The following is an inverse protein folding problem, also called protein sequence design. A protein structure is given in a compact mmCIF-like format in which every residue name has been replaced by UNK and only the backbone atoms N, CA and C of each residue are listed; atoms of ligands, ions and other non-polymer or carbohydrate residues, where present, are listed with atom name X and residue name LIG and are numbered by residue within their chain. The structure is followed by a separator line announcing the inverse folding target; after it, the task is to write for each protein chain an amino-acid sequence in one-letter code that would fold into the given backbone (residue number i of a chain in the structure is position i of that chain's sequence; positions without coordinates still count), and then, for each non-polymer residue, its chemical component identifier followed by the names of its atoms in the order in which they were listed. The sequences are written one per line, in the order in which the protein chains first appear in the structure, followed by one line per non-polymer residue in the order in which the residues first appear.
data_IF_144357796241
#
_entry.id   IF_144357796241
#
_cell.length_a   1.000
_cell.length_b   1.000
_cell.length_c   1.000
_cell.angle_alpha   90.00
_cell.angle_beta   90.00
_cell.angle_gamma   90.00
#
_symmetry.space_group_name_H-M   'P 1'
#
loop_
_entity.id
_entity.type
_entity.pdbx_description
1 polymer ?
#
# COMPACT_ATOMS: atom_id res chain seq x y z
N UNK A 1 15.63 5.53 -4.02
CA UNK A 1 15.93 4.38 -4.10
C UNK A 1 15.10 3.61 -3.84
N UNK A 2 14.30 2.72 -4.28
CA UNK A 2 13.05 1.18 -4.28
C UNK A 2 13.05 0.72 -2.74
N UNK A 3 12.79 0.45 -1.80
CA UNK A 3 12.96 -0.26 -0.94
C UNK A 3 12.97 -1.98 -1.45
N UNK A 4 13.66 -2.69 -0.84
CA UNK A 4 13.80 -4.27 -0.86
C UNK A 4 13.26 -5.04 0.34
N UNK A 5 13.46 -4.72 1.53
CA UNK A 5 13.25 -4.88 2.69
C UNK A 5 12.21 -4.42 3.27
N UNK A 6 11.06 -4.97 3.97
CA UNK A 6 9.62 -4.53 4.62
C UNK A 6 10.52 -3.75 6.00
N UNK A 7 9.78 -2.24 5.67
CA UNK A 7 9.83 -1.34 7.00
C UNK A 7 9.51 -2.01 8.70
N UNK A 8 10.92 -2.12 9.46
CA UNK A 8 10.12 -2.09 10.78
C UNK A 8 9.56 -1.25 11.58
N UNK A 9 8.85 0.02 11.00
CA UNK A 9 8.32 1.08 11.69
C UNK A 9 7.84 1.66 10.68
N UNK A 10 6.93 2.51 11.35
CA UNK A 10 5.70 3.40 10.44
C UNK A 10 6.48 4.30 9.48
N UNK A 11 6.00 4.93 8.51
CA UNK A 11 6.96 5.42 7.68
C UNK A 11 6.09 5.57 5.94
N UNK A 12 7.01 6.70 5.08
CA UNK A 12 6.63 6.35 3.61
C UNK A 12 7.46 5.76 2.90
N UNK A 13 7.87 5.29 1.97
CA UNK A 13 8.40 4.30 1.26
C UNK A 13 8.18 4.41 -0.35
N UNK A 14 9.04 4.10 -1.52
CA UNK A 14 9.19 4.34 -2.43
C UNK A 14 9.27 2.90 -2.61
N UNK A 15 8.66 1.82 -3.90
CA UNK A 15 8.56 0.44 -4.07
C UNK A 15 8.38 0.44 -5.68
N UNK A 16 9.06 -0.25 -6.24
CA UNK A 16 9.42 -0.66 -7.59
C UNK A 16 8.19 -0.93 -8.22
N UNK A 17 7.23 -0.05 -8.81
CA UNK A 17 6.55 -0.60 -10.12
C UNK A 17 6.43 -0.87 -11.36
N UNK A 18 5.81 -1.46 -11.99
CA UNK A 18 6.08 -1.54 -13.48
C UNK A 18 6.01 -0.27 -14.50
N UNK A 19 5.36 0.83 -13.97
CA UNK A 19 5.29 2.06 -14.72
C UNK A 19 6.60 3.21 -13.53
N UNK A 20 7.13 2.51 -12.25
CA UNK A 20 8.54 3.06 -11.93
C UNK A 20 7.90 3.45 -10.32
N UNK A 21 8.45 3.65 -9.93
CA UNK A 21 8.25 4.22 -8.44
C UNK A 21 6.61 4.16 -7.89
N UNK A 22 6.57 3.40 -6.73
CA UNK A 22 4.76 3.87 -5.80
C UNK A 22 5.45 4.16 -5.12
N UNK A 23 4.63 5.60 -4.70
CA UNK A 23 4.96 6.26 -3.30
C UNK A 23 3.49 5.57 -2.25
N UNK A 24 4.14 5.01 -1.41
CA UNK A 24 3.29 4.03 -0.29
C UNK A 24 3.40 4.93 1.10
N UNK A 25 2.92 4.20 1.75
CA UNK A 25 2.77 4.69 3.46
C UNK A 25 2.97 3.09 4.25
N UNK A 26 3.45 2.85 5.19
CA UNK A 26 3.21 1.44 5.56
C UNK A 26 3.14 2.24 7.36
N UNK A 27 2.25 1.65 7.89
CA UNK A 27 1.73 2.20 9.36
C UNK A 27 1.63 0.62 10.46
N UNK A 28 2.52 0.87 10.96
CA UNK A 28 2.47 -0.38 12.04
C UNK A 28 1.27 -0.48 13.10
N UNK A 29 0.50 -1.37 13.60
CA UNK A 29 -0.32 -1.50 14.98
C UNK A 29 0.77 -1.06 15.88
N UNK A 30 0.42 -0.21 16.67
CA UNK A 30 0.67 0.34 18.12
C UNK A 30 -0.11 -0.41 19.67
N UNK A 31 -1.17 -1.33 19.44
CA UNK A 31 -1.52 -1.60 20.55
C UNK A 31 -0.66 -2.89 20.51
N UNK A 32 -1.47 -3.74 21.64
CA UNK A 32 -0.99 -4.62 22.21
C UNK A 32 -1.14 -6.28 21.38
N UNK A 33 -1.90 -5.59 20.73
CA UNK A 33 -2.54 -7.13 19.68
C UNK A 33 -1.24 -6.47 18.10
N UNK A 34 -0.63 -7.65 17.86
CA UNK A 34 0.06 -7.32 16.37
C UNK A 34 -0.14 -8.77 15.36
N UNK A 35 -0.71 -8.38 14.42
CA UNK A 35 -1.23 -9.91 13.36
C UNK A 35 -0.30 -10.09 12.63
N UNK A 36 0.48 -11.41 12.35
CA UNK A 36 0.92 -11.84 11.20
C UNK A 36 0.01 -11.26 10.18
N UNK A 37 0.13 -9.87 9.26
CA UNK A 37 -1.22 -10.02 8.29
C UNK A 37 -0.64 -8.03 8.44
N UNK A 38 -0.91 -8.00 6.92
CA UNK A 38 -0.35 -6.95 5.89
C UNK A 38 -1.80 -6.35 5.03
N UNK A 39 -2.47 -5.49 5.63
CA UNK A 39 -3.63 -5.50 4.84
C UNK A 39 -3.39 -3.94 3.94
N UNK A 40 -3.22 -3.86 2.49
CA UNK A 40 -2.89 -3.30 1.03
C UNK A 40 -4.70 -2.72 1.12
N UNK A 41 -4.45 -1.02 1.30
CA UNK A 41 -5.57 -0.26 0.95
C UNK A 41 -5.05 0.44 -0.48
N UNK A 42 -6.56 0.29 -1.24
CA UNK A 42 -6.36 0.78 -2.47
C UNK A 42 -7.36 2.30 -2.29
N UNK A 43 -7.19 3.10 -3.42
CA UNK A 43 -7.87 4.38 -3.51
C UNK A 43 -8.93 4.70 -4.45
N UNK A 44 -9.52 5.28 -4.30
CA UNK A 44 -10.90 5.31 -5.53
C UNK A 44 -10.23 5.84 -6.51
N UNK A 45 -10.78 6.07 -7.72
CA UNK A 45 -10.47 6.36 -9.06
C UNK A 45 -9.91 7.56 -9.06
N UNK A 46 -8.51 7.81 -9.70
CA UNK A 46 -7.88 9.27 -9.41
C UNK A 46 -8.87 10.20 -10.50
N UNK A 47 -9.56 9.90 -11.20
CA UNK A 47 -10.34 10.83 -11.82
C UNK A 47 -11.43 11.94 -11.03
N UNK A 48 -11.42 11.01 -9.63
CA UNK A 48 -12.57 11.35 -8.91
C UNK A 48 -12.11 12.07 -7.75
N UNK A 49 -10.43 12.03 -7.39
CA UNK A 49 -10.03 12.72 -6.79
C UNK A 49 -9.54 11.98 -6.00
N UNK A 50 -9.40 10.74 -6.03
CA UNK A 50 -8.83 9.27 -5.79
C UNK A 50 -7.60 9.43 -5.57
N UNK A 51 -6.63 9.31 -3.94
CA UNK A 51 -5.21 9.45 -3.22
C UNK A 51 -5.39 8.86 -2.06
N UNK A 52 -3.84 7.77 -1.83
CA UNK A 52 -3.83 7.36 -0.37
C UNK A 52 -4.20 7.88 0.57
N UNK A 53 -4.37 9.45 0.36
CA UNK A 53 -4.82 10.55 1.97
C UNK A 53 -6.34 10.50 1.18
N UNK A 54 -7.19 9.69 0.57
CA UNK A 54 -8.75 9.92 0.63
C UNK A 54 -9.22 9.64 2.31
N UNK A 55 -10.53 10.06 2.79
CA UNK A 55 -10.65 9.65 4.05
C UNK A 55 -11.12 8.54 4.08
N UNK A 56 -11.51 7.72 3.09
CA UNK A 56 -12.60 5.73 3.20
C UNK A 56 -11.26 5.52 3.50
N UNK A 57 -9.72 5.80 2.42
CA UNK A 57 -8.89 5.57 2.29
C UNK A 57 -8.30 5.19 3.89
N UNK A 58 -7.44 6.22 4.33
CA UNK A 58 -7.56 6.60 6.23
C UNK A 58 -8.16 5.90 7.02
N UNK A 59 -9.35 5.75 6.61
CA UNK A 59 -10.18 5.46 7.80
C UNK A 59 -10.43 3.55 7.82
N UNK A 60 -10.57 2.89 6.31
CA UNK A 60 -10.16 1.64 6.40
C UNK A 60 -8.76 1.22 6.82
N UNK A 61 -7.33 2.26 6.82
CA UNK A 61 -6.73 1.63 6.83
C UNK A 61 -6.27 1.97 8.45
N UNK A 62 -6.90 2.67 8.87
CA UNK A 62 -6.78 2.78 10.54
C UNK A 62 -7.59 1.94 11.86
N UNK A 63 -8.81 1.41 10.81
CA UNK A 63 -9.54 0.76 11.19
C UNK A 63 -8.58 -0.81 11.38
N UNK A 64 -8.22 -1.34 10.19
CA UNK A 64 -7.63 -2.13 10.09
C UNK A 64 -5.93 -2.81 11.19
N UNK A 65 -5.36 -1.22 11.39
CA UNK A 65 -4.10 -1.13 12.25
C UNK A 65 -4.94 -1.22 13.52
N UNK A 66 -6.12 -0.68 13.63
CA UNK A 66 -6.71 -0.96 15.32
C UNK A 66 -6.98 -2.17 15.84
N UNK A 67 -7.05 -2.94 14.22
CA UNK A 67 -7.46 -4.90 14.75
C UNK A 67 -6.28 -5.17 14.86
N UNK A 68 -5.20 -4.79 14.47
CA UNK A 68 -3.76 -5.23 14.99
C UNK A 68 -2.87 -5.60 13.42
N UNK A 69 -3.13 -5.40 12.27
CA UNK A 69 -3.03 -5.77 11.38
C UNK A 69 -1.45 -4.38 10.68
N UNK A 70 -0.66 -5.10 10.24
CA UNK A 70 0.51 -3.69 9.43
C UNK A 70 -0.50 -3.21 7.83
N UNK A 71 -0.80 -2.07 8.07
CA UNK A 71 -1.09 -1.75 6.67
C UNK A 71 -0.52 -0.75 5.90
N UNK A 72 -0.83 -0.87 4.42
CA UNK A 72 -0.14 -0.46 3.28
C UNK A 72 -1.00 0.19 2.57
N UNK A 73 -1.01 1.64 2.51
CA UNK A 73 -1.71 2.20 1.80
C UNK A 73 -0.73 2.96 0.17
N UNK A 74 -1.27 3.44 -0.46
CA UNK A 74 -0.09 3.70 -1.88
C UNK A 74 -1.34 4.72 -3.00
N UNK A 75 -0.32 5.34 -3.53
CA UNK A 75 -0.95 5.97 -4.75
C UNK A 75 -0.47 5.47 -5.69
N UNK A 76 -1.47 5.37 -6.68
CA UNK A 76 -1.59 4.49 -7.97
C UNK A 76 -0.72 5.09 -9.22
N UNK A 77 -0.72 4.72 -9.77
CA UNK A 77 0.55 4.81 -10.67
C UNK A 77 -0.27 6.42 -11.53
N UNK A 78 0.87 7.74 -11.82
CA UNK A 78 0.22 9.14 -11.87
C UNK A 78 -0.18 9.73 -10.91
N UNK A 79 -0.61 9.12 -9.64
CA UNK A 79 -0.83 9.86 -8.68
C UNK A 79 0.18 10.38 -7.55
N UNK A 80 0.01 12.00 -6.94
CA UNK A 80 0.72 12.27 -5.89
C UNK A 80 2.49 11.84 -6.33
N UNK A 81 3.06 11.19 -6.11
CA UNK A 81 4.95 10.62 -6.35
C UNK A 81 4.94 9.20 -6.75
N UNK A 82 4.23 9.01 -7.21
CA UNK A 82 3.46 7.64 -7.86
C UNK A 82 4.10 7.64 -9.69
N UNK A 83 4.85 7.53 -10.16
CA UNK A 83 5.44 7.25 -11.89
C UNK A 83 4.38 6.74 -12.45
N UNK A 84 4.32 7.18 -13.66
CA UNK A 84 3.59 6.31 -14.64
C UNK A 84 2.31 7.48 -15.20
N UNK A 85 1.31 6.59 -15.78
CA UNK A 85 0.15 7.55 -16.33
C UNK A 85 -1.02 6.52 -15.66
N UNK A 86 -1.98 7.04 -15.63
CA UNK A 86 -3.39 6.29 -15.31
C UNK A 86 -3.78 5.39 -15.91
N UNK A 87 -4.01 4.54 -16.73
CA UNK A 87 -4.09 3.25 -17.49
C UNK A 87 -5.36 1.98 -17.45
N UNK A 88 -6.49 2.79 -17.01
CA UNK A 88 -7.82 2.64 -16.63
C UNK A 88 -8.32 0.78 -16.41
N UNK A 89 -7.71 0.94 -15.03
CA UNK A 89 -7.63 -0.04 -14.42
C UNK A 89 -6.57 -1.24 -14.65
N UNK A 90 -5.90 -1.36 -15.75
CA UNK A 90 -5.02 -2.77 -16.18
C UNK A 90 -3.59 -2.52 -15.71
N UNK A 91 -2.93 -1.09 -15.89
CA UNK A 91 -1.60 -0.68 -14.77
C UNK A 91 -1.86 -0.62 -13.17
N UNK A 92 -3.17 0.01 -12.80
CA UNK A 92 -3.46 -0.27 -11.76
C UNK A 92 -3.51 -1.59 -11.24
N UNK A 93 -3.97 -2.39 -11.81
CA UNK A 93 -3.79 -3.77 -11.60
C UNK A 93 -2.66 -4.29 -10.99
N UNK A 94 -1.83 -3.95 -12.05
CA UNK A 94 -0.22 -4.52 -11.88
C UNK A 94 0.61 -3.45 -10.83
N UNK A 95 -0.26 -2.10 -10.62
CA UNK A 95 0.75 -1.74 -9.21
C UNK A 95 0.63 -2.41 -8.26
N UNK A 96 -0.61 -3.26 -7.82
CA UNK A 96 -1.32 -4.15 -6.98
C UNK A 96 -0.48 -5.79 -6.33
N UNK A 97 -0.46 -6.11 -8.09
CA UNK A 97 0.42 -7.53 -8.18
C UNK A 97 1.54 -7.13 -7.87
N UNK A 98 2.33 -5.84 -7.96
CA UNK A 98 3.98 -5.58 -7.65
C UNK A 98 3.97 -5.32 -6.14
N UNK A 99 3.29 -4.96 -5.56
CA UNK A 99 2.86 -4.71 -4.23
C UNK A 99 3.18 -6.16 -3.62
N UNK A 100 1.86 -6.73 -3.50
CA UNK A 100 1.73 -7.75 -2.81
C UNK A 100 3.21 -8.64 -3.38
N UNK A 101 3.30 -8.85 -4.41
CA UNK A 101 4.86 -9.52 -4.59
C UNK A 101 5.53 -9.20 -4.09
N UNK A 102 6.03 -8.08 -3.57
CA UNK A 102 6.75 -7.37 -2.22
C UNK A 102 6.81 -7.90 -1.22
N UNK A 103 5.27 -7.88 -0.31
CA UNK A 103 5.07 -8.11 0.63
C UNK A 103 5.56 -9.46 0.68
N UNK A 104 5.44 -10.45 -0.12
CA UNK A 104 5.36 -11.85 -0.30
C UNK A 104 6.86 -12.28 0.52
N UNK A 105 7.64 -11.50 -0.56
CA UNK A 105 9.21 -11.77 -0.75
C UNK A 105 9.93 -11.14 0.46
N UNK A 106 9.13 -10.36 1.42
CA UNK A 106 9.88 -9.39 2.55
C UNK A 106 9.44 -10.13 3.60
N UNK A 107 8.52 -10.89 3.32
CA UNK A 107 7.97 -11.05 4.68
C UNK A 107 6.94 -12.50 4.29
N UNK A 108 7.57 -13.77 4.23
CA UNK A 108 6.92 -14.37 3.49
C UNK A 108 5.95 -15.47 4.54
N UNK A 109 5.03 -16.20 4.17
CA UNK A 109 3.91 -16.74 4.93
C UNK A 109 2.90 -15.18 5.71
N UNK A 110 3.28 -14.33 5.71
CA UNK A 110 2.24 -13.56 6.11
C UNK A 110 0.89 -13.39 5.38
N UNK A 111 -0.12 -13.05 6.23
CA UNK A 111 -1.66 -13.20 5.82
C UNK A 111 -1.36 -11.74 4.92
N UNK A 112 -2.31 -11.96 3.66
CA UNK A 112 -2.55 -10.35 3.09
C UNK A 112 -4.28 -10.43 2.67
N UNK A 113 -4.44 -9.10 2.96
CA UNK A 113 -5.50 -8.29 2.80
C UNK A 113 -5.68 -7.43 1.96
N UNK A 114 -6.59 -7.51 1.08
CA UNK A 114 -7.06 -6.50 0.71
C UNK A 114 -7.83 -5.83 0.38
N UNK A 115 -8.13 -4.55 0.62
CA UNK A 115 -9.24 -3.37 0.53
C UNK A 115 -9.72 -2.40 -0.30
#
# INVERSE_FOLDING_TARGET
MPVTAFPQSTGTLLLQGGAGLIDAVIEWPTGSIQRDAVAVICHPHPLHGGTMTNKVVTTTAHALRDLGCTTLRFNFRGVGRSQGEHDDGRGEGDDVVSICGWIRQARPGVTLILA
#
